data_IF_171102658953
#
_entry.id   IF_171102658953
#
_cell.length_a   1.000
_cell.length_b   1.000
_cell.length_c   1.000
_cell.angle_alpha   90.00
_cell.angle_beta   90.00
_cell.angle_gamma   90.00
#
_symmetry.space_group_name_H-M   'P 1'
#
loop_
_entity.id
_entity.type
_entity.pdbx_description
1 polymer ?
#
# COMPACT_ATOMS: atom_id res chain seq x y z
N UNK A 1 41.81 52.82 8.92
CA UNK A 1 41.65 51.46 7.91
C UNK A 1 39.87 51.28 8.43
N UNK A 2 38.84 51.26 7.27
CA UNK A 2 37.82 51.05 7.67
C UNK A 2 37.22 49.28 7.46
N UNK A 3 36.81 48.55 8.41
CA UNK A 3 36.60 47.14 8.62
C UNK A 3 35.41 47.61 7.04
N UNK A 4 35.69 46.05 6.88
CA UNK A 4 34.53 45.56 5.66
C UNK A 4 33.40 45.21 6.24
N UNK A 5 32.42 45.67 5.65
CA UNK A 5 30.96 45.81 5.75
C UNK A 5 30.55 44.42 5.54
N UNK A 6 30.06 43.87 5.75
CA UNK A 6 29.61 42.07 5.89
C UNK A 6 28.62 42.16 4.63
N UNK A 7 28.71 41.73 3.50
CA UNK A 7 27.86 41.35 2.51
C UNK A 7 26.50 40.58 2.99
N UNK A 8 25.60 41.63 3.07
CA UNK A 8 24.37 40.51 2.76
C UNK A 8 24.32 39.35 1.95
N UNK A 9 24.12 37.93 2.60
CA UNK A 9 23.88 36.89 1.53
C UNK A 9 22.66 37.25 1.26
N UNK A 10 21.85 37.00 0.04
CA UNK A 10 20.20 36.80 -0.11
C UNK A 10 19.64 35.79 0.42
N UNK A 11 19.01 35.99 1.68
CA UNK A 11 18.14 34.76 2.19
C UNK A 11 17.89 33.60 0.84
N UNK A 12 18.03 32.70 0.99
CA UNK A 12 17.42 31.37 0.13
C UNK A 12 16.15 31.40 0.21
N UNK A 13 15.24 32.03 -0.76
CA UNK A 13 13.63 31.81 -0.53
C UNK A 13 13.22 30.70 0.24
N UNK A 14 12.65 30.90 0.85
CA UNK A 14 12.01 30.44 2.47
C UNK A 14 11.02 29.28 1.47
N UNK A 15 10.88 27.45 1.20
CA UNK A 15 9.79 26.97 0.61
C UNK A 15 8.49 27.30 1.54
N UNK A 16 7.83 27.87 0.54
CA UNK A 16 6.68 28.24 1.28
C UNK A 16 6.06 26.95 1.74
N UNK A 17 4.92 27.48 2.85
CA UNK A 17 4.53 26.01 3.13
C UNK A 17 3.78 25.35 2.76
N UNK A 18 2.86 25.91 1.63
CA UNK A 18 2.14 25.46 0.32
C UNK A 18 3.09 24.44 -0.51
N UNK A 19 4.48 24.54 -0.65
CA UNK A 19 5.22 23.70 -1.68
C UNK A 19 6.03 21.95 -0.72
N UNK A 20 5.67 22.09 0.85
CA UNK A 20 5.77 20.98 1.20
C UNK A 20 4.64 20.09 1.21
N UNK A 21 5.65 18.76 0.81
CA UNK A 21 4.74 17.40 0.91
C UNK A 21 4.34 17.28 2.39
N UNK A 22 2.76 17.12 1.88
CA UNK A 22 2.11 16.83 3.74
C UNK A 22 1.92 15.06 4.14
N UNK A 23 1.56 14.79 5.06
CA UNK A 23 1.00 13.50 4.87
C UNK A 23 -0.08 13.09 4.80
N UNK A 24 -1.46 13.85 4.39
CA UNK A 24 -2.64 13.57 4.29
C UNK A 24 -2.77 13.62 2.58
N UNK A 25 -2.85 12.54 1.77
CA UNK A 25 -2.68 12.92 0.39
C UNK A 25 -4.50 12.95 0.30
N UNK A 26 -4.83 13.78 -0.66
CA UNK A 26 -6.43 13.85 -1.02
C UNK A 26 -6.63 13.04 -2.22
N UNK A 27 -6.95 11.80 -2.42
CA UNK A 27 -6.78 11.43 -3.46
C UNK A 27 -8.05 10.41 -4.15
N UNK A 28 -9.19 10.81 -3.62
CA UNK A 28 -10.31 10.51 -3.91
C UNK A 28 -11.53 11.73 -4.23
N UNK A 29 -11.33 13.13 -4.66
CA UNK A 29 -11.93 13.83 -5.33
C UNK A 29 -12.56 13.05 -6.48
N UNK A 30 -12.32 12.29 -7.22
CA UNK A 30 -13.17 11.49 -7.87
C UNK A 30 -13.38 10.18 -7.19
N UNK A 31 -14.43 9.07 -7.64
CA UNK A 31 -14.81 7.84 -7.35
C UNK A 31 -13.50 6.81 -7.89
N UNK A 32 -13.17 5.64 -7.56
CA UNK A 32 -12.93 4.93 -8.24
C UNK A 32 -13.26 4.19 -9.72
N UNK A 33 -14.19 4.52 -10.39
CA UNK A 33 -15.32 4.73 -11.51
C UNK A 33 -14.37 6.04 -12.56
N UNK A 34 -14.87 6.69 -11.89
CA UNK A 34 -14.50 7.99 -12.46
C UNK A 34 -12.56 8.07 -13.01
N UNK A 35 -12.06 7.83 -11.46
CA UNK A 35 -10.53 7.49 -12.38
C UNK A 35 -9.97 7.09 -13.04
N UNK A 36 -10.20 5.42 -13.24
CA UNK A 36 -10.22 4.20 -14.45
C UNK A 36 -11.05 4.82 -15.75
N UNK A 37 -12.00 5.63 -15.37
CA UNK A 37 -12.95 5.72 -17.22
C UNK A 37 -12.02 6.71 -18.02
N UNK A 38 -11.81 5.33 -19.31
CA UNK A 38 -10.95 6.17 -20.35
C UNK A 38 -9.69 5.53 -19.99
N UNK A 39 -9.17 5.46 -19.04
CA UNK A 39 -7.53 5.20 -18.84
C UNK A 39 -7.37 3.82 -18.35
N UNK A 40 -8.23 3.01 -17.94
CA UNK A 40 -8.29 1.24 -18.27
C UNK A 40 -9.27 0.39 -18.85
N UNK A 41 -8.81 -0.79 -19.11
CA UNK A 41 -10.11 -1.12 -19.96
C UNK A 41 -11.25 -1.72 -18.68
N UNK A 42 -12.43 -2.21 -19.74
CA UNK A 42 -13.83 -2.25 -18.95
C UNK A 42 -13.08 -3.90 -18.02
N UNK A 43 -12.40 -4.70 -17.96
CA UNK A 43 -11.98 -5.95 -17.78
C UNK A 43 -11.27 -5.62 -16.20
N UNK A 44 -10.70 -4.50 -16.25
CA UNK A 44 -9.92 -4.32 -14.79
C UNK A 44 -11.01 -4.20 -13.96
N UNK A 45 -12.29 -3.96 -13.72
CA UNK A 45 -13.69 -3.91 -13.09
C UNK A 45 -13.34 -5.32 -11.91
N UNK A 46 -13.09 -6.14 -12.61
CA UNK A 46 -13.24 -7.90 -12.22
C UNK A 46 -12.45 -8.37 -11.23
N UNK A 47 -10.90 -7.09 -11.34
CA UNK A 47 -9.94 -7.65 -10.09
C UNK A 47 -10.63 -7.10 -8.66
N UNK A 48 -10.21 -8.09 -7.37
CA UNK A 48 -11.57 -7.34 -6.08
C UNK A 48 -10.57 -6.12 -5.61
N UNK A 49 -9.50 -6.43 -5.53
CA UNK A 49 -8.75 -5.50 -4.82
C UNK A 49 -7.81 -4.69 -5.82
N UNK A 50 -8.17 -3.02 -5.82
CA UNK A 50 -7.22 -2.57 -6.98
C UNK A 50 -6.81 -0.90 -6.15
N UNK A 51 -6.07 -0.59 -5.83
CA UNK A 51 -5.19 0.25 -5.60
C UNK A 51 -5.81 1.55 -6.31
N UNK A 52 -5.72 2.93 -5.72
CA UNK A 52 -6.65 4.04 -6.09
C UNK A 52 -5.89 4.40 -7.22
N UNK A 53 -5.91 4.70 -8.49
CA UNK A 53 -5.22 5.55 -9.66
C UNK A 53 -4.27 6.36 -9.07
N UNK A 54 -5.23 7.67 -8.45
CA UNK A 54 -4.58 8.76 -7.58
C UNK A 54 -3.47 8.58 -6.43
N UNK A 55 -3.93 7.56 -5.54
CA UNK A 55 -3.07 6.83 -4.36
C UNK A 55 -1.65 6.87 -5.31
N UNK A 56 -1.38 5.71 -6.46
CA UNK A 56 0.03 5.48 -7.49
C UNK A 56 0.34 6.93 -7.88
N UNK A 57 -0.35 7.34 -8.54
CA UNK A 57 0.44 9.25 -9.16
C UNK A 57 0.74 9.74 -7.99
N UNK A 58 0.04 9.77 -6.98
CA UNK A 58 0.70 10.70 -6.14
C UNK A 58 1.48 10.14 -5.21
N UNK A 59 2.00 8.86 -4.99
CA UNK A 59 3.29 7.97 -4.89
C UNK A 59 4.64 8.35 -5.41
N UNK A 60 4.00 8.13 -6.84
CA UNK A 60 4.72 8.26 -7.82
C UNK A 60 5.59 9.75 -7.87
N UNK A 61 4.40 10.81 -8.37
CA UNK A 61 5.41 11.96 -8.39
C UNK A 61 5.69 12.28 -6.92
N UNK A 62 6.23 12.16 -5.92
CA UNK A 62 6.18 12.33 -4.91
C UNK A 62 7.99 11.88 -4.78
N UNK A 63 8.05 10.30 -5.10
CA UNK A 63 9.06 9.89 -4.67
C UNK A 63 9.66 9.16 -5.80
N UNK A 64 9.62 10.15 -6.89
CA UNK A 64 10.78 9.72 -8.35
C UNK A 64 10.56 11.32 -9.28
N UNK A 65 11.12 10.75 -10.13
CA UNK A 65 11.50 11.86 -11.24
C UNK A 65 11.05 11.20 -12.54
N UNK A 66 11.11 11.68 -13.40
CA UNK A 66 11.05 11.60 -15.23
C UNK A 66 11.98 10.69 -15.10
N UNK A 67 11.60 9.90 -16.10
CA UNK A 67 12.60 8.35 -16.19
C UNK A 67 13.39 7.64 -15.26
N UNK A 68 12.76 7.77 -13.69
CA UNK A 68 13.01 6.72 -12.90
C UNK A 68 12.23 5.79 -13.01
N UNK A 69 12.40 4.25 -12.50
CA UNK A 69 12.14 2.55 -12.20
C UNK A 69 10.94 2.70 -11.11
N UNK A 70 9.78 2.43 -11.22
CA UNK A 70 8.68 1.92 -10.48
C UNK A 70 8.76 0.70 -10.26
N UNK A 71 8.77 -0.05 -9.35
CA UNK A 71 8.91 -1.48 -9.28
C UNK A 71 6.97 -2.23 -8.11
N UNK A 72 6.22 -2.66 -9.07
CA UNK A 72 5.26 -3.26 -7.94
C UNK A 72 4.92 -4.83 -8.30
N UNK A 73 5.43 -5.63 -7.26
CA UNK A 73 6.20 -6.63 -7.10
C UNK A 73 4.48 -7.85 -6.80
N UNK A 74 3.21 -7.09 -6.92
CA UNK A 74 1.94 -7.26 -6.85
C UNK A 74 0.70 -7.02 -7.92
N UNK A 75 1.55 -6.28 -8.94
CA UNK A 75 0.64 -5.71 -9.38
C UNK A 75 -0.62 -5.66 -10.34
N UNK A 76 -1.41 -6.80 -10.19
CA UNK A 76 -2.41 -7.48 -10.22
C UNK A 76 -2.81 -6.83 -11.94
N UNK A 77 -4.09 -5.82 -12.08
CA UNK A 77 -3.72 -5.19 -13.09
C UNK A 77 -3.52 -4.33 -14.03
N UNK A 78 -2.04 -4.01 -12.82
CA UNK A 78 -0.80 -3.20 -13.06
C UNK A 78 -1.43 -1.47 -13.14
N UNK A 79 -2.12 -0.94 -11.73
CA UNK A 79 -2.30 0.06 -11.53
C UNK A 79 -1.21 1.07 -11.11
N UNK A 80 -0.26 0.28 -10.83
CA UNK A 80 0.76 0.93 -10.34
C UNK A 80 1.95 1.10 -11.74
N UNK A 81 1.95 0.25 -12.44
CA UNK A 81 2.61 0.48 -13.99
C UNK A 81 2.28 1.62 -14.93
N UNK A 82 0.62 1.42 -15.01
CA UNK A 82 0.03 2.27 -15.55
C UNK A 82 0.05 4.10 -15.46
N UNK A 83 -0.39 4.12 -14.55
CA UNK A 83 0.09 5.63 -13.64
C UNK A 83 1.71 5.89 -13.76
N UNK A 84 2.78 5.15 -13.57
CA UNK A 84 3.88 5.15 -14.07
C UNK A 84 4.27 5.68 -14.79
N UNK A 85 3.26 4.85 -16.12
CA UNK A 85 3.94 5.30 -18.30
C UNK A 85 3.56 6.52 -18.20
N UNK A 86 1.84 7.17 -17.67
CA UNK A 86 1.55 8.21 -17.86
C UNK A 86 2.65 8.95 -17.37
N UNK A 87 3.37 9.30 -16.09
CA UNK A 87 4.32 9.74 -15.56
C UNK A 87 6.06 9.98 -16.20
N UNK A 88 6.11 9.20 -17.40
CA UNK A 88 7.68 9.51 -17.73
C UNK A 88 8.24 8.54 -17.12
N UNK A 89 7.64 7.41 -16.22
CA UNK A 89 8.40 6.70 -15.16
C UNK A 89 9.07 5.20 -16.08
N UNK A 90 9.75 4.43 -15.58
CA UNK A 90 9.68 3.23 -16.44
C UNK A 90 8.88 2.08 -15.13
N UNK A 91 8.26 1.34 -15.53
CA UNK A 91 7.78 0.42 -14.59
C UNK A 91 8.28 -0.96 -14.49
N UNK A 92 8.37 -2.22 -13.57
CA UNK A 92 8.04 -3.27 -13.56
C UNK A 92 7.22 -4.04 -12.37
N UNK A 93 6.44 -4.84 -13.30
CA UNK A 93 5.57 -5.54 -12.47
C UNK A 93 5.69 -6.94 -12.12
N UNK A 94 5.42 -7.94 -11.20
CA UNK A 94 5.23 -9.15 -10.91
C UNK A 94 4.13 -9.48 -10.51
N UNK A 95 3.04 -10.50 -11.47
CA UNK A 95 1.67 -10.73 -10.88
C UNK A 95 1.35 -12.62 -10.89
N UNK A 96 1.18 -12.90 -9.83
CA UNK A 96 0.81 -14.44 -9.96
C UNK A 96 -0.01 -15.36 -10.31
N UNK A 97 -1.16 -14.37 -10.38
CA UNK A 97 -2.57 -14.86 -10.93
C UNK A 97 -2.42 -14.74 -12.37
N UNK A 98 -2.34 -15.90 -13.30
CA UNK A 98 -2.85 -15.81 -14.58
C UNK A 98 -3.55 -14.88 -15.44
N UNK A 99 -4.60 -15.04 -14.53
CA UNK A 99 -5.95 -14.21 -15.11
C UNK A 99 -5.15 -12.40 -15.37
N UNK A 100 -4.72 -11.94 -14.42
CA UNK A 100 -4.28 -10.61 -14.17
C UNK A 100 -2.99 -9.82 -15.53
N UNK A 101 -2.20 -10.57 -15.94
CA UNK A 101 -1.21 -10.25 -16.42
C UNK A 101 -1.55 -9.52 -18.00
N UNK A 102 -2.82 -10.56 -18.38
CA UNK A 102 -3.47 -10.33 -19.52
C UNK A 102 -3.67 -8.59 -19.61
N UNK A 103 -4.54 -8.44 -18.37
CA UNK A 103 -5.44 -7.69 -18.56
C UNK A 103 -4.33 -6.56 -17.96
N UNK A 104 -3.95 -6.05 -17.16
CA UNK A 104 -2.42 -5.24 -17.10
C UNK A 104 -1.69 -4.72 -18.49
N UNK A 105 -1.11 -6.13 -19.13
CA UNK A 105 -0.94 -5.51 -20.48
C UNK A 105 -1.48 -4.62 -21.53
N UNK A 106 -2.85 -5.31 -21.44
CA UNK A 106 -4.30 -4.65 -22.37
C UNK A 106 -4.06 -3.26 -21.89
N UNK A 107 -3.98 -2.77 -20.50
CA UNK A 107 -3.76 -1.52 -19.89
C UNK A 107 -2.69 -0.66 -20.23
N UNK A 108 -1.37 -1.34 -20.29
CA UNK A 108 -0.33 -0.86 -21.00
C UNK A 108 -0.60 -0.24 -22.31
N UNK A 109 -1.23 -0.98 -22.99
CA UNK A 109 -1.32 -0.87 -24.39
C UNK A 109 -2.34 0.19 -24.41
N UNK A 110 -3.53 0.50 -23.83
CA UNK A 110 -4.15 1.48 -23.68
C UNK A 110 -3.42 2.88 -23.33
N UNK A 111 -2.37 2.62 -22.50
CA UNK A 111 -1.82 3.85 -22.10
C UNK A 111 -0.41 4.38 -23.15
N UNK A 112 -0.26 3.69 -23.87
CA UNK A 112 1.25 3.76 -25.03
C UNK A 112 -0.01 4.12 -26.10
N UNK A 113 -1.40 4.02 -26.78
CA UNK A 113 -1.93 4.33 -27.33
C UNK A 113 -2.94 6.03 -26.96
N UNK A 114 -2.73 6.43 -25.82
CA UNK A 114 -2.65 7.45 -25.07
C UNK A 114 -1.51 8.42 -24.98
N UNK A 115 -0.16 8.06 -25.92
CA UNK A 115 0.72 8.77 -25.89
C UNK A 115 1.61 8.71 -24.71
N UNK A 116 1.20 7.61 -23.41
CA UNK A 116 2.16 7.83 -22.36
C UNK A 116 3.62 7.20 -22.71
N UNK A 117 4.68 8.56 -22.18
CA UNK A 117 5.78 8.50 -22.77
C UNK A 117 6.51 7.26 -21.92
N UNK A 118 6.78 6.65 -20.77
CA UNK A 118 7.32 5.82 -19.86
C UNK A 118 7.05 4.43 -20.80
N UNK A 119 8.03 3.45 -20.30
CA UNK A 119 7.57 1.46 -20.40
C UNK A 119 7.56 1.06 -19.33
N UNK A 120 7.13 -0.16 -19.55
CA UNK A 120 6.76 -1.00 -18.47
C UNK A 120 6.71 -1.99 -18.61
N UNK A 121 7.22 -2.96 -18.15
CA UNK A 121 7.43 -4.63 -18.17
C UNK A 121 5.99 -5.82 -17.08
N UNK A 122 5.18 -6.63 -17.36
CA UNK A 122 4.98 -7.21 -16.45
C UNK A 122 5.17 -8.70 -16.96
N UNK A 123 5.27 -9.38 -15.40
CA UNK A 123 6.60 -10.48 -15.40
C UNK A 123 5.00 -11.54 -14.71
N UNK A 124 4.75 -12.70 -15.01
CA UNK A 124 4.14 -14.01 -14.40
C UNK A 124 4.82 -14.52 -13.63
N UNK A 125 4.56 -14.62 -12.40
CA UNK A 125 5.16 -15.39 -11.39
C UNK A 125 4.92 -15.17 -9.85
N UNK A 126 5.72 -16.16 -8.86
CA UNK A 126 5.50 -15.17 -7.65
C UNK A 126 6.68 -14.49 -7.15
N UNK A 127 6.09 -12.95 -6.25
CA UNK A 127 6.81 -11.97 -6.27
C UNK A 127 7.77 -12.63 -5.52
N UNK A 128 7.99 -13.51 -4.65
CA UNK A 128 9.08 -13.97 -3.56
C UNK A 128 9.99 -14.34 -4.66
N UNK A 129 10.38 -14.31 -5.65
CA UNK A 129 11.24 -14.57 -6.47
C UNK A 129 11.25 -13.67 -7.63
N UNK A 130 11.00 -12.66 -7.27
CA UNK A 130 10.97 -11.00 -8.32
C UNK A 130 12.60 -11.11 -8.74
N UNK A 131 13.45 -11.04 -8.14
CA UNK A 131 14.84 -10.93 -8.55
C UNK A 131 15.23 -11.96 -9.45
N UNK A 132 14.84 -13.51 -9.39
CA UNK A 132 14.92 -13.88 -10.25
C UNK A 132 14.11 -14.21 -11.77
N UNK A 133 12.52 -13.83 -11.78
CA UNK A 133 12.25 -13.43 -12.70
C UNK A 133 12.30 -12.31 -13.70
N UNK A 134 12.78 -10.96 -13.04
CA UNK A 134 13.48 -10.16 -13.59
C UNK A 134 14.65 -10.01 -14.00
N UNK A 135 14.72 -9.07 -15.48
CA UNK A 135 15.98 -9.45 -16.31
C UNK A 135 17.01 -8.77 -15.31
N UNK A 136 18.46 -9.25 -15.11
CA UNK A 136 19.34 -8.23 -13.64
C UNK A 136 19.61 -7.15 -14.64
N UNK A 137 19.63 -6.84 -15.52
CA UNK A 137 19.36 -5.76 -15.98
C UNK A 137 18.93 -4.44 -15.32
N UNK A 138 17.80 -5.24 -14.80
CA UNK A 138 16.74 -4.15 -13.89
C UNK A 138 17.20 -3.83 -12.39
N UNK A 139 18.19 -4.85 -12.06
CA UNK A 139 18.40 -5.02 -11.04
C UNK A 139 19.15 -3.18 -10.40
N UNK A 140 18.93 -2.72 -8.98
CA UNK A 140 19.40 -1.86 -8.56
C UNK A 140 19.18 -0.43 -9.39
N UNK A 141 17.90 -0.56 -9.85
CA UNK A 141 17.37 0.41 -10.80
C UNK A 141 16.11 1.21 -10.13
N UNK A 142 15.24 0.34 -9.45
CA UNK A 142 13.82 0.89 -8.94
C UNK A 142 14.33 1.78 -7.85
N UNK A 143 13.93 3.05 -8.23
CA UNK A 143 13.78 4.08 -7.45
C UNK A 143 12.60 4.41 -6.10
N UNK A 144 11.91 3.47 -7.04
CA UNK A 144 10.42 3.34 -5.78
C UNK A 144 9.76 1.78 -5.86
N UNK A 145 9.54 1.05 -4.92
CA UNK A 145 8.86 0.02 -4.85
C UNK A 145 7.55 0.75 -4.19
N UNK A 146 6.46 0.61 -4.87
CA UNK A 146 4.85 0.60 -4.36
C UNK A 146 4.01 -0.12 -4.83
N UNK A 147 3.27 -0.60 -3.51
CA UNK A 147 2.34 -2.01 -4.04
C UNK A 147 1.70 -1.91 -2.50
N UNK A 148 0.67 -2.74 -3.03
CA UNK A 148 -0.88 -3.27 -1.82
C UNK A 148 -0.72 -4.64 -1.67
N UNK A 149 -0.40 -5.15 -0.61
CA UNK A 149 -0.54 -6.59 0.04
C UNK A 149 -2.34 -7.06 -0.19
N UNK A 150 -2.45 -8.46 -0.64
CA UNK A 150 -4.58 -8.71 -0.40
C UNK A 150 -4.74 -8.33 0.98
N UNK A 151 -5.55 -8.04 1.22
CA UNK A 151 -6.21 -7.95 2.41
C UNK A 151 -6.83 -9.09 3.26
N UNK A 152 -6.38 -10.19 3.06
CA UNK A 152 -6.53 -11.38 3.14
C UNK A 152 -7.99 -11.98 3.11
N UNK A 153 -8.89 -12.96 3.51
CA UNK A 153 -10.12 -13.26 3.35
C UNK A 153 -10.99 -12.23 3.16
N UNK A 154 -10.98 -10.91 3.93
CA UNK A 154 -11.98 -9.74 4.42
C UNK A 154 -12.52 -8.84 3.09
N UNK A 155 -11.90 -9.12 1.94
CA UNK A 155 -12.15 -8.92 0.75
C UNK A 155 -12.87 -9.96 -0.13
N UNK A 156 -14.48 -10.21 0.06
CA UNK A 156 -14.92 -10.69 -0.07
C UNK A 156 -16.33 -9.77 -1.43
N UNK A 157 -16.42 -10.03 -2.61
CA UNK A 157 -17.11 -10.06 -3.63
C UNK A 157 -17.52 -8.48 -3.91
N UNK A 158 -17.75 -8.13 -5.27
CA UNK A 158 -17.59 -6.79 -5.41
C UNK A 158 -19.68 -7.05 -5.88
N UNK A 159 -20.84 -5.77 -5.12
CA UNK A 159 -21.72 -6.15 -5.36
C UNK A 159 -21.98 -5.03 -6.63
N UNK A 160 -22.90 -5.53 -7.36
CA UNK A 160 -23.42 -4.18 -8.42
C UNK A 160 -24.85 -3.88 -8.19
N UNK A 161 -24.80 -2.78 -8.09
CA UNK A 161 -26.36 -2.50 -8.48
C UNK A 161 -27.07 -2.38 -9.75
N UNK A 162 -28.39 -2.39 -9.92
CA UNK A 162 -28.54 -2.22 -10.95
C UNK A 162 -28.78 -1.29 -12.17
N UNK A 163 -27.60 -0.10 -11.80
CA UNK A 163 -27.16 0.86 -12.14
C UNK A 163 -25.86 0.22 -13.00
N UNK A 164 -25.49 -0.54 -12.56
CA UNK A 164 -24.03 -1.50 -12.71
C UNK A 164 -24.42 -2.15 -13.93
N UNK A 165 -25.29 -2.76 -13.93
CA UNK A 165 -25.78 -4.23 -14.70
C UNK A 165 -26.87 -4.12 -15.68
N UNK A 166 -27.54 -2.93 -15.36
CA UNK A 166 -28.58 -3.24 -16.02
C UNK A 166 -29.86 -4.13 -15.81
N UNK A 167 -29.67 -4.99 -14.73
CA UNK A 167 -30.81 -5.78 -14.59
C UNK A 167 -31.49 -5.46 -13.19
N UNK A 168 -32.17 -5.88 -13.15
CA UNK A 168 -33.29 -5.22 -11.39
C UNK A 168 -32.46 -6.36 -10.61
N UNK A 169 -32.07 -5.64 -10.05
CA UNK A 169 -31.84 -5.76 -7.87
C UNK A 169 -29.99 -5.95 -7.86
N UNK A 170 -29.89 -6.30 -6.60
CA UNK A 170 -28.50 -6.35 -6.40
C UNK A 170 -27.57 -7.95 -6.82
N UNK A 171 -26.83 -7.56 -7.77
CA UNK A 171 -26.36 -8.93 -8.29
C UNK A 171 -24.73 -9.17 -7.51
N UNK A 172 -24.41 -10.30 -6.79
CA UNK A 172 -23.18 -10.69 -5.92
C UNK A 172 -22.30 -11.24 -6.76
N UNK A 173 -21.75 -10.51 -7.43
CA UNK A 173 -19.88 -11.16 -8.02
C UNK A 173 -19.06 -11.53 -6.94
N UNK A 174 -18.89 -13.37 -7.47
CA UNK A 174 -17.76 -13.77 -6.28
C UNK A 174 -16.21 -13.53 -7.24
N UNK A 175 -15.63 -12.07 -6.58
CA UNK A 175 -15.03 -11.89 -7.60
C UNK A 175 -13.71 -12.62 -6.71
N UNK A 176 -12.97 -13.89 -7.02
CA UNK A 176 -11.62 -14.25 -6.00
C UNK A 176 -10.64 -13.35 -6.74
N UNK A 177 -9.18 -13.04 -6.08
CA UNK A 177 -8.03 -12.81 -6.91
C UNK A 177 -7.42 -14.05 -7.70
N UNK A 178 -7.98 -14.63 -7.13
CA UNK A 178 -7.54 -16.21 -8.00
C UNK A 178 -6.78 -17.70 -7.01
N UNK A 179 -6.65 -18.47 -7.55
CA UNK A 179 -6.29 -19.89 -6.90
C UNK A 179 -4.99 -20.42 -7.29
N UNK A 180 -3.82 -19.75 -7.62
CA UNK A 180 -2.23 -20.26 -7.76
C UNK A 180 -1.73 -20.38 -6.38
N UNK A 181 -1.27 -21.76 -6.29
CA UNK A 181 -0.26 -22.01 -5.33
C UNK A 181 0.27 -20.61 -4.72
N UNK A 182 0.62 -20.37 -3.39
CA UNK A 182 1.04 -19.23 -2.87
C UNK A 182 0.26 -17.76 -3.00
N UNK A 183 -1.27 -17.94 -3.35
CA UNK A 183 -2.06 -16.83 -3.21
C UNK A 183 -1.94 -16.50 -1.77
N UNK A 184 -1.69 -15.60 -1.17
CA UNK A 184 -2.07 -14.32 -0.25
C UNK A 184 -2.84 -13.93 0.33
N UNK A 185 -4.08 -13.83 -0.58
CA UNK A 185 -5.34 -13.36 -0.34
C UNK A 185 -6.34 -13.88 0.61
N UNK A 186 -6.18 -15.87 0.79
CA UNK A 186 -6.66 -16.65 1.29
C UNK A 186 -5.49 -17.18 2.27
N UNK A 187 -4.08 -16.39 2.78
CA UNK A 187 -3.80 -16.86 3.58
C UNK A 187 -4.09 -16.77 5.40
N UNK A 188 -3.86 -17.33 6.23
CA UNK A 188 -4.08 -16.80 7.84
C UNK A 188 -2.95 -15.14 7.39
N UNK A 189 -2.95 -14.73 8.22
CA UNK A 189 -2.51 -13.30 8.85
C UNK A 189 -1.19 -13.32 8.87
N UNK A 190 -0.55 -14.47 9.54
CA UNK A 190 0.87 -14.96 9.97
C UNK A 190 1.43 -15.04 8.92
N UNK A 191 1.03 -16.08 7.93
CA UNK A 191 1.47 -16.78 7.10
C UNK A 191 1.33 -15.67 6.07
N UNK A 192 0.63 -14.36 6.05
CA UNK A 192 0.58 -13.49 4.70
C UNK A 192 1.78 -12.26 5.31
N UNK A 193 1.73 -12.24 6.57
CA UNK A 193 2.74 -11.18 6.65
C UNK A 193 4.60 -12.14 6.78
N UNK A 194 4.59 -13.50 6.53
CA UNK A 194 5.68 -13.99 6.29
C UNK A 194 6.13 -14.04 5.27
N UNK A 195 5.07 -14.47 4.06
CA UNK A 195 5.30 -14.90 2.95
C UNK A 195 5.43 -13.16 2.17
N UNK A 196 4.66 -11.78 2.85
CA UNK A 196 5.16 -10.56 2.80
C UNK A 196 6.78 -9.59 2.96
N UNK A 197 6.82 -10.39 3.74
CA UNK A 197 8.94 -10.19 4.27
C UNK A 197 9.94 -10.88 3.46
N UNK A 198 9.26 -12.12 2.98
CA UNK A 198 9.98 -12.42 1.92
C UNK A 198 10.46 -11.79 0.82
N UNK A 199 8.89 -11.50 0.38
CA UNK A 199 8.55 -10.29 -1.03
C UNK A 199 9.53 -9.45 -1.03
N UNK A 200 9.37 -8.53 0.36
CA UNK A 200 10.31 -7.50 0.89
C UNK A 200 11.65 -7.53 0.50
N UNK A 201 12.25 -8.75 0.85
CA UNK A 201 13.16 -8.77 1.18
C UNK A 201 14.08 -8.85 -0.28
N UNK A 202 13.52 -10.03 -1.03
CA UNK A 202 13.39 -10.49 -2.09
C UNK A 202 13.79 -9.49 -2.98
N UNK A 203 12.52 -8.25 -3.30
CA UNK A 203 12.61 -7.60 -4.29
C UNK A 203 13.87 -6.01 -3.34
N UNK A 204 14.63 -6.09 -2.61
CA UNK A 204 16.04 -5.44 -2.43
C UNK A 204 16.73 -5.28 -3.28
N UNK A 205 17.12 -6.31 -3.56
CA UNK A 205 18.62 -6.08 -4.88
C UNK A 205 17.91 -5.63 -5.89
N UNK A 206 16.47 -5.59 -6.35
CA UNK A 206 15.93 -4.37 -7.36
C UNK A 206 16.08 -3.07 -6.84
N UNK A 207 15.99 -2.77 -6.03
CA UNK A 207 16.17 -1.71 -5.75
C UNK A 207 17.11 -0.85 -5.34
N UNK A 208 17.04 0.29 -5.82
CA UNK A 208 18.21 1.39 -6.08
C UNK A 208 18.79 1.74 -4.37
N UNK A 209 20.06 1.72 -3.89
CA UNK A 209 20.38 2.82 -2.71
C UNK A 209 19.43 3.70 -2.29
N UNK A 210 18.97 3.83 -1.12
CA UNK A 210 17.94 4.82 -1.14
C UNK A 210 16.80 4.68 -1.27
N UNK A 211 16.69 4.15 -1.62
CA UNK A 211 15.18 3.76 -2.66
C UNK A 211 14.05 3.59 -1.66
N UNK A 212 12.70 4.41 -2.04
CA UNK A 212 11.87 4.58 -1.14
C UNK A 212 10.74 2.88 -1.42
N UNK A 213 10.29 2.51 -0.68
CA UNK A 213 9.36 1.80 -0.60
C UNK A 213 7.92 2.01 0.14
N UNK A 214 6.64 1.95 -0.28
CA UNK A 214 5.34 2.97 -0.06
C UNK A 214 4.55 1.27 -0.19
N UNK A 215 4.17 1.23 0.73
CA UNK A 215 3.32 0.19 0.92
C UNK A 215 1.69 0.79 1.20
N UNK A 216 0.85 0.37 0.72
CA UNK A 216 -0.66 0.64 1.26
C UNK A 216 -1.76 0.04 1.85
N UNK A 217 -1.89 0.43 2.87
CA UNK A 217 -2.60 -1.00 4.04
C UNK A 217 -4.13 -0.90 4.61
N UNK A 218 -5.00 -1.13 4.79
CA UNK A 218 -5.59 -0.47 5.63
C UNK A 218 -6.17 -1.52 6.84
N UNK A 219 -6.65 -0.90 8.13
CA UNK A 219 -6.93 -1.76 9.01
C UNK A 219 -8.18 -2.59 8.90
N UNK A 220 -8.82 -3.95 9.22
CA UNK A 220 -9.85 -4.48 8.78
C UNK A 220 -10.53 -4.76 10.80
N UNK A 221 -12.12 -5.27 10.46
CA UNK A 221 -12.57 -6.03 11.71
C UNK A 221 -12.33 -7.39 11.16
N UNK A 222 -12.53 -8.45 12.33
CA UNK A 222 -12.76 -9.89 12.04
C UNK A 222 -13.57 -9.95 13.48
N UNK A 223 -14.22 -10.17 13.44
CA UNK A 223 -15.50 -11.12 14.44
C UNK A 223 -15.89 -9.83 15.68
N UNK A 224 -15.73 -8.79 15.03
CA UNK A 224 -15.93 -7.81 16.11
C UNK A 224 -13.86 -7.16 16.49
N UNK A 225 -13.13 -7.55 16.62
CA UNK A 225 -11.65 -7.23 16.58
C UNK A 225 -10.98 -6.24 15.77
N UNK A 226 -10.31 -5.64 16.09
CA UNK A 226 -9.59 -4.98 15.14
C UNK A 226 -8.13 -5.52 14.86
N UNK A 227 -8.04 -5.92 13.56
CA UNK A 227 -6.77 -6.21 12.99
C UNK A 227 -5.98 -5.16 12.36
N UNK A 228 -4.78 -5.01 12.91
CA UNK A 228 -4.25 -3.74 12.40
C UNK A 228 -2.87 -4.16 11.38
N UNK A 229 -3.56 -4.35 10.32
CA UNK A 229 -2.97 -4.63 9.15
C UNK A 229 -1.71 -3.69 8.83
N UNK A 230 -1.70 -2.78 9.34
CA UNK A 230 -0.58 -0.99 8.93
C UNK A 230 0.54 -1.66 9.83
N UNK A 231 0.35 -1.90 11.05
CA UNK A 231 1.16 -2.23 12.35
C UNK A 231 1.89 -3.23 11.86
N UNK A 232 1.05 -4.35 11.39
CA UNK A 232 1.68 -5.64 10.91
C UNK A 232 2.62 -5.56 9.65
N UNK A 233 2.33 -4.62 8.66
CA UNK A 233 3.19 -4.41 7.62
C UNK A 233 4.34 -3.68 7.98
N UNK A 234 4.53 -2.69 8.79
CA UNK A 234 5.80 -2.08 9.20
C UNK A 234 6.41 -3.25 9.99
N UNK A 235 5.91 -3.84 10.78
CA UNK A 235 7.15 -4.60 11.03
C UNK A 235 7.68 -6.23 10.26
N UNK A 236 6.84 -6.13 9.08
CA UNK A 236 7.37 -6.83 7.91
C UNK A 236 8.45 -5.93 7.37
N UNK A 237 8.17 -5.08 7.46
CA UNK A 237 9.35 -3.91 6.44
C UNK A 237 10.46 -4.06 7.15
N UNK A 238 10.34 -3.76 8.48
CA UNK A 238 11.44 -4.22 9.48
C UNK A 238 12.28 -5.25 8.81
N UNK A 239 11.57 -5.99 9.70
CA UNK A 239 11.89 -7.83 9.75
C UNK A 239 12.85 -7.80 7.76
N UNK A 240 12.08 -7.42 6.58
CA UNK A 240 12.93 -7.53 5.93
C UNK A 240 14.15 -6.48 5.62
N UNK A 241 14.62 -5.83 6.71
CA UNK A 241 15.69 -4.91 6.80
C UNK A 241 15.38 -3.74 6.25
N UNK A 242 14.05 -3.17 5.81
CA UNK A 242 14.23 -1.72 5.63
C UNK A 242 13.73 -1.03 6.87
N UNK A 243 14.09 0.11 6.58
CA UNK A 243 13.76 1.38 7.84
C UNK A 243 12.54 2.18 7.50
N UNK A 244 11.68 2.26 8.10
CA UNK A 244 10.35 3.00 8.18
C UNK A 244 10.33 4.43 8.63
N UNK A 245 9.73 5.25 7.80
CA UNK A 245 10.65 6.63 7.71
C UNK A 245 9.45 7.57 7.72
N UNK A 246 7.79 7.10 7.26
CA UNK A 246 7.33 8.29 7.01
C UNK A 246 6.16 6.99 7.26
N UNK A 247 4.90 8.10 7.46
CA UNK A 247 3.18 7.51 7.79
C UNK A 247 2.11 8.16 7.06
N UNK A 248 1.76 7.51 5.95
CA UNK A 248 1.24 9.07 5.61
C UNK A 248 -0.45 8.30 5.17
N UNK A 249 -1.41 9.19 5.19
CA UNK A 249 -3.12 8.77 5.00
C UNK A 249 -2.85 9.32 3.53
N UNK A 250 -3.43 8.31 2.96
CA UNK A 250 -4.65 8.24 1.24
C UNK A 250 -6.16 8.31 1.70
N UNK A 251 -6.64 9.70 1.80
CA UNK A 251 -7.84 9.56 2.31
C UNK A 251 -8.44 8.96 0.76
N UNK A 252 -9.65 7.61 0.63
CA UNK A 252 -10.61 7.44 0.31
C UNK A 252 -12.08 7.99 0.31
N UNK A 253 -12.30 9.37 0.16
CA UNK A 253 -13.31 10.08 0.72
C UNK A 253 -12.89 11.82 -0.44
N UNK A 254 -13.60 12.37 -0.80
CA UNK A 254 -13.48 13.71 -1.33
C UNK A 254 -13.63 14.66 -0.59
N UNK A 255 -13.43 15.62 -0.38
CA UNK A 255 -13.49 17.13 0.18
C UNK A 255 -14.13 17.55 -0.39
N UNK A 256 -15.41 18.18 0.09
CA UNK A 256 -16.53 19.42 -0.08
C UNK A 256 -16.89 20.04 0.80
N UNK A 257 -16.61 21.81 0.57
CA UNK A 257 -17.20 22.81 1.87
C UNK A 257 -16.10 21.94 2.90
N UNK A 258 -15.37 21.64 3.55
CA UNK A 258 -15.01 21.54 4.51
C UNK A 258 -15.59 19.89 5.07
N UNK A 259 -16.40 19.49 4.16
CA UNK A 259 -16.77 17.81 4.95
C UNK A 259 -15.97 16.75 3.65
N UNK A 260 -16.38 15.72 4.70
CA UNK A 260 -15.94 14.48 3.83
C UNK A 260 -16.66 13.69 3.18
N UNK A 261 -16.79 13.57 2.03
CA UNK A 261 -17.50 12.66 1.52
C UNK A 261 -17.01 11.45 1.15
N UNK A 262 -17.96 10.29 2.26
CA UNK A 262 -17.52 9.39 1.91
C UNK A 262 -17.73 8.19 0.51
N UNK A 263 -16.88 7.77 0.33
CA UNK A 263 -17.43 6.84 -1.10
C UNK A 263 -16.73 4.90 -0.71
N UNK A 264 -17.56 4.66 0.43
CA UNK A 264 -17.66 3.50 1.05
C UNK A 264 -18.77 2.67 0.19
N UNK A 265 -18.80 1.54 0.00
CA UNK A 265 -19.60 0.43 -0.39
C UNK A 265 -20.79 0.19 0.35
N UNK A 266 -21.87 -0.12 -0.12
CA UNK A 266 -22.90 -0.19 0.41
C UNK A 266 -23.12 -1.23 1.46
N UNK A 267 -22.01 -2.28 1.53
CA UNK A 267 -21.54 -3.37 2.51
C UNK A 267 -21.39 -3.00 3.74
N UNK A 268 -20.01 -1.71 3.53
CA UNK A 268 -19.51 -1.42 4.35
C UNK A 268 -20.19 -0.56 5.60
N UNK A 269 -20.87 0.28 4.59
CA UNK A 269 -22.45 1.07 5.17
C UNK A 269 -23.27 0.29 5.95
N UNK A 270 -23.85 -0.85 5.59
CA UNK A 270 -24.79 -1.29 6.45
C UNK A 270 -23.56 -2.46 7.62
N UNK A 271 -22.60 -2.65 7.33
CA UNK A 271 -22.06 -3.05 8.38
C UNK A 271 -21.60 -2.36 9.83
N UNK A 272 -21.37 -0.90 9.31
CA UNK A 272 -21.09 0.00 10.02
C UNK A 272 -22.45 0.24 11.00
N UNK A 273 -23.37 0.31 10.35
CA UNK A 273 -24.88 1.01 10.69
C UNK A 273 -25.14 -0.16 11.74
N UNK A 274 -25.01 -1.49 11.63
CA UNK A 274 -25.33 -2.86 11.79
C UNK A 274 -24.56 -3.09 13.47
N UNK A 275 -23.12 -2.78 13.11
CA UNK A 275 -22.40 -3.03 14.51
C UNK A 275 -22.72 -1.58 15.50
N UNK A 276 -23.07 -0.33 15.63
CA UNK A 276 -23.43 0.41 15.87
C UNK A 276 -24.30 0.28 16.52
N UNK A 277 -25.85 -0.18 15.59
CA UNK A 277 -26.70 -0.77 16.48
C UNK A 277 -26.59 -1.63 17.60
N UNK A 278 -25.67 -2.79 17.68
CA UNK A 278 -25.42 -3.78 18.63
C UNK A 278 -24.44 -2.72 19.70
N UNK A 279 -24.34 -1.84 20.02
CA UNK A 279 -23.32 -0.98 20.88
C UNK A 279 -22.00 -0.87 20.50
N UNK A 280 -21.10 -1.48 19.02
CA UNK A 280 -19.80 -1.46 18.86
C UNK A 280 -19.53 -0.14 18.93
N UNK A 281 -18.55 0.86 18.75
CA UNK A 281 -18.37 1.98 18.28
C UNK A 281 -17.36 1.74 16.92
N UNK A 282 -18.11 1.08 15.95
CA UNK A 282 -17.29 1.53 14.34
C UNK A 282 -17.35 2.48 13.62
N UNK A 283 -16.41 2.85 12.86
CA UNK A 283 -16.21 3.88 11.92
C UNK A 283 -16.38 3.09 10.66
N UNK A 284 -16.85 4.13 9.67
CA UNK A 284 -16.26 3.57 7.98
C UNK A 284 -15.25 4.23 7.98
N UNK A 285 -13.93 3.11 7.24
CA UNK A 285 -12.80 3.89 7.19
C UNK A 285 -12.95 4.17 5.78
N UNK A 286 -12.41 5.73 5.42
CA UNK A 286 -12.12 6.18 4.75
C UNK A 286 -10.75 6.83 4.20
N UNK A 287 -10.04 6.00 4.29
CA UNK A 287 -8.36 5.84 3.91
C UNK A 287 -7.90 4.86 3.94
N UNK A 288 -6.42 4.95 3.18
CA UNK A 288 -5.63 3.72 3.89
C UNK A 288 -4.10 4.17 4.13
N UNK A 289 -3.97 3.70 5.24
CA UNK A 289 -2.67 4.08 5.15
C UNK A 289 -1.36 4.22 4.40
N UNK A 290 -0.55 4.43 4.25
CA UNK A 290 0.67 4.50 3.14
C UNK A 290 1.92 4.29 4.47
N UNK A 291 2.64 2.87 4.34
CA UNK A 291 3.78 2.94 5.13
C UNK A 291 4.84 3.22 4.32
N UNK A 292 5.62 4.58 4.28
CA UNK A 292 6.43 4.37 4.18
C UNK A 292 8.13 4.05 4.41
N UNK A 293 9.25 3.62 3.71
CA UNK A 293 10.18 2.75 4.55
C UNK A 293 11.59 3.07 3.31
N UNK A 294 12.81 3.29 3.79
CA UNK A 294 13.62 3.58 3.26
C UNK A 294 14.69 2.48 2.87
N UNK A 295 15.27 1.74 2.00
CA UNK A 295 16.09 0.73 1.70
C UNK A 295 17.24 1.29 2.05
N UNK A 296 17.95 1.20 3.26
CA UNK A 296 19.25 1.23 3.07
C UNK A 296 20.33 0.80 2.25
N UNK A 297 21.27 1.64 2.57
CA UNK A 297 22.55 1.33 0.89
C UNK A 297 23.21 0.31 1.67
N UNK A 298 22.99 -0.75 0.67
CA UNK A 298 24.10 -2.04 1.04
C UNK A 298 25.80 -1.75 1.41
N UNK A 299 26.00 -1.59 2.54
CA UNK A 299 27.47 -1.11 3.14
C UNK A 299 28.76 -1.54 2.91
N UNK A 300 28.86 -0.94 1.79
CA UNK A 300 30.19 -1.46 1.15
C UNK A 300 31.61 -2.11 1.36
N UNK A 301 31.27 -2.54 2.27
CA UNK A 301 32.41 -2.69 3.19
C UNK A 301 32.90 -4.38 3.09
N UNK A 302 32.17 -5.22 2.29
CA UNK A 302 32.52 -6.35 1.94
C UNK A 302 33.36 -6.67 0.83
N UNK A 303 33.63 -5.41 0.07
CA UNK A 303 34.21 -5.81 -1.21
C UNK A 303 36.06 -5.40 -0.82
N UNK A 304 36.44 -5.15 -0.03
CA UNK A 304 38.42 -4.90 0.15
C UNK A 304 38.86 -4.82 1.29
N UNK A 305 39.54 -6.00 0.86
CA UNK A 305 40.61 -6.76 1.73
C UNK A 305 40.94 -6.11 3.11
N UNK A 306 40.76 -6.74 4.19
CA UNK A 306 42.06 -6.57 5.45
C UNK A 306 40.87 -6.07 6.65
N UNK A 307 40.68 -6.33 7.33
CA UNK A 307 40.26 -7.11 8.77
C UNK A 307 40.19 -5.26 9.59
N UNK A 308 39.61 -4.29 9.43
CA UNK A 308 38.58 -3.75 10.58
C UNK A 308 37.10 -3.65 10.83
N UNK A 309 37.14 -3.83 11.49
CA UNK A 309 35.46 -4.15 12.04
C UNK A 309 35.27 -2.75 12.09
N UNK A 310 34.24 -2.63 10.92
CA UNK A 310 32.74 -1.42 11.44
C UNK A 310 32.11 -1.62 12.44
N UNK A 311 32.56 -0.78 13.96
CA UNK A 311 31.32 -1.28 14.78
C UNK A 311 30.29 0.24 14.56
N UNK A 312 29.51 -0.23 13.69
CA UNK A 312 27.96 0.51 13.53
C UNK A 312 27.08 -0.33 14.55
N UNK A 313 27.57 0.14 15.49
CA UNK A 313 26.52 -0.13 16.51
C UNK A 313 25.25 0.28 16.11
N UNK A 314 23.72 -0.24 16.05
CA UNK A 314 22.68 0.17 15.63
C UNK A 314 22.65 1.14 17.06
N UNK A 315 22.16 2.60 16.94
CA UNK A 315 21.84 3.39 17.45
C UNK A 315 20.95 2.68 18.71
N UNK A 316 21.33 2.63 20.07
CA UNK A 316 20.84 1.96 21.21
C UNK A 316 19.79 3.09 21.23
N UNK A 317 18.39 2.39 20.52
CA UNK A 317 17.30 3.61 20.78
C UNK A 317 16.71 2.54 22.31
N UNK A 318 17.21 3.24 23.70
CA UNK A 318 16.06 2.81 24.60
C UNK A 318 14.61 3.74 24.11
N UNK A 319 13.91 3.21 23.40
CA UNK A 319 12.15 3.38 23.26
C UNK A 319 12.14 2.24 24.19
N UNK A 320 11.98 2.44 25.55
CA UNK A 320 11.16 1.87 26.72
C UNK A 320 9.52 1.80 26.03
N UNK A 321 9.20 1.35 25.37
CA UNK A 321 7.62 1.44 25.33
C UNK A 321 6.78 1.34 26.40
N UNK A 322 6.48 2.09 26.48
CA UNK A 322 5.45 2.33 27.62
C UNK A 322 4.25 1.73 27.45
N UNK A 323 4.62 0.22 27.67
CA UNK A 323 2.87 -0.19 27.52
C UNK A 323 2.54 -0.05 28.80
N UNK A 324 1.56 0.43 28.94
CA UNK A 324 0.62 0.77 30.02
C UNK A 324 0.17 -0.54 29.93
N UNK A 325 0.55 -1.24 30.67
CA UNK A 325 0.02 -2.42 31.33
C UNK A 325 -1.50 -2.16 32.16
N UNK A 326 -2.72 -2.05 31.67
CA UNK A 326 -4.09 -2.17 32.57
C UNK A 326 -3.62 -3.21 33.88
N UNK A 327 -3.49 -2.86 35.30
CA UNK A 327 -3.89 -3.47 36.35
C UNK A 327 -4.83 -4.91 36.35
N UNK A 328 -4.46 -5.96 36.16
CA UNK A 328 -5.00 -7.35 36.19
C UNK A 328 -6.17 -6.80 37.33
N UNK A 329 -7.45 -7.41 37.26
CA UNK A 329 -8.62 -7.02 38.23
C UNK A 329 -8.26 -8.38 39.33
N UNK A 330 -8.04 -7.80 40.32
CA UNK A 330 -8.04 -8.58 41.46
C UNK A 330 -9.35 -9.26 41.73
N UNK A 331 -9.01 -10.77 41.91
CA UNK A 331 -10.03 -11.86 42.08
C UNK A 331 -11.14 -11.49 43.26
N UNK A 332 -11.99 -11.30 43.52
CA UNK A 332 -13.17 -11.19 44.52
C UNK A 332 -14.36 -12.30 44.20
N UNK A 333 -14.20 -13.36 44.59
CA UNK A 333 -15.24 -14.68 43.87
C UNK A 333 -16.38 -13.86 44.75
N UNK A 334 -17.36 -13.91 43.69
CA UNK A 334 -19.27 -14.19 43.56
C UNK A 334 -19.65 -15.20 43.14
N UNK A 335 -19.82 -15.88 43.62
CA UNK A 335 -20.64 -17.03 43.08
C UNK A 335 -21.99 -16.24 42.64
N UNK A 336 -22.71 -16.01 41.62
CA UNK A 336 -24.15 -17.16 41.24
C UNK A 336 -24.67 -16.61 39.54
N UNK A 337 -25.06 -17.90 39.28
CA UNK A 337 -26.22 -18.05 38.76
C UNK A 337 -26.61 -17.91 37.09
N UNK A 338 -25.96 -19.36 36.41
CA UNK A 338 -26.24 -19.36 35.26
C UNK A 338 -27.71 -19.27 34.57
N UNK A 339 -27.69 -18.53 33.79
CA UNK A 339 -28.42 -18.14 32.99
C UNK A 339 -28.41 -18.45 31.25
N UNK A 340 -28.96 -19.60 31.16
CA UNK A 340 -29.16 -20.04 29.44
C UNK A 340 -29.44 -19.30 28.52
N UNK A 341 -28.91 -19.04 27.60
CA UNK A 341 -29.33 -18.09 26.67
C UNK A 341 -29.66 -19.27 25.03
N UNK A 342 -30.77 -19.88 24.89
CA UNK A 342 -31.25 -20.24 23.68
C UNK A 342 -31.14 -19.13 22.38
N UNK A 343 -30.87 -19.08 21.73
CA UNK A 343 -30.98 -18.41 20.17
C UNK A 343 -32.56 -18.92 19.54
N UNK A 344 -32.97 -17.94 18.93
CA UNK A 344 -34.05 -18.87 17.67
C UNK A 344 -32.87 -17.69 16.69
#
# INVERSE_FOLDING_TARGET
>A
MPVPEHGDQPERPGATLASLPMSVWVTAQQDSRGQRNGRYLPASTAHPGKMLPAIARHAITTYTRPGDTVLDPMCGIGTTLVEAVHLDRNAVGVELEATWPPIARGNLQLAYAQGAPGNAVVHEGDARRAAHLIDPAWHGLAQLLLTSPPYGASLHGQMRSSRDTGEPGIVKFHHTYGTAPGNLAKAPTEDLLTAFTDILSGCRTLLAPGATIAVTARPWREQGELVDLPAAVIAAGQAAGLIPVERCVALLAGVRDGHLIARGSFYQLKNVRAARAQGVPMHLIVHEDVLVFRNPALCQCLAGLGGRHCQHQPPTSDFTTGIVRNPEPTSTAHRSDAATWRAP
#
